data_IF_839971358595
#
_entry.id   IF_839971358595
#
_cell.length_a   1.000
_cell.length_b   1.000
_cell.length_c   1.000
_cell.angle_alpha   90.00
_cell.angle_beta   90.00
_cell.angle_gamma   90.00
#
_symmetry.space_group_name_H-M   'P 1'
#
loop_
_entity.id
_entity.type
_entity.pdbx_description
1 polymer ?
#
# COMPACT_ATOMS: atom_id res chain seq x y z
N UNK A 1 89.65 3.96 10.59
CA UNK A 1 88.78 4.53 9.80
C UNK A 1 87.39 4.62 9.92
N UNK A 2 87.15 5.71 10.77
CA UNK A 2 86.07 6.90 10.12
C UNK A 2 84.78 6.80 9.44
N UNK A 3 83.66 6.83 10.61
CA UNK A 3 82.35 7.14 10.31
C UNK A 3 81.96 8.05 9.12
N UNK A 4 80.75 7.57 8.45
CA UNK A 4 79.96 8.37 8.22
C UNK A 4 78.55 7.85 8.10
N UNK A 5 77.68 8.94 8.58
CA UNK A 5 75.55 8.06 8.88
C UNK A 5 75.45 8.79 7.64
N UNK A 6 74.27 8.46 6.93
CA UNK A 6 73.21 8.35 6.09
C UNK A 6 71.75 8.06 6.34
N UNK A 7 71.12 9.10 7.06
CA UNK A 7 70.01 9.32 6.15
C UNK A 7 68.46 8.99 6.79
N UNK A 8 68.07 9.59 7.81
CA UNK A 8 66.19 9.39 7.97
C UNK A 8 65.75 9.33 6.89
N UNK A 9 64.67 8.67 6.72
CA UNK A 9 63.63 9.14 6.26
C UNK A 9 62.15 8.07 7.13
N UNK A 10 61.41 8.76 7.70
CA UNK A 10 60.19 8.36 8.38
C UNK A 10 59.06 8.65 7.43
N UNK A 11 58.83 7.39 6.82
CA UNK A 11 57.70 7.49 6.18
C UNK A 11 56.33 7.78 7.22
N UNK A 12 55.63 8.89 6.85
CA UNK A 12 54.47 9.24 7.96
C UNK A 12 53.47 8.82 7.11
N UNK A 13 52.96 7.46 7.62
CA UNK A 13 51.58 6.96 6.85
C UNK A 13 50.61 7.91 7.08
N UNK A 14 50.31 8.32 5.92
CA UNK A 14 48.57 9.56 6.20
C UNK A 14 47.77 8.17 5.95
N UNK A 15 47.11 8.09 7.35
CA UNK A 15 46.27 6.68 7.17
C UNK A 15 44.59 7.96 7.18
N UNK A 16 44.52 8.41 5.75
CA UNK A 16 43.08 8.53 5.33
C UNK A 16 42.29 7.68 6.37
N UNK A 17 41.50 8.21 7.42
CA UNK A 17 40.20 8.09 8.03
C UNK A 17 39.14 8.21 6.72
N UNK A 18 38.72 6.92 6.29
CA UNK A 18 37.36 6.76 5.08
C UNK A 18 36.50 6.99 6.45
N UNK A 19 35.95 8.49 5.95
CA UNK A 19 34.37 9.12 6.58
C UNK A 19 33.58 7.83 6.31
N UNK A 20 33.53 6.71 6.68
CA UNK A 20 32.32 5.80 6.94
C UNK A 20 30.95 6.74 6.97
N UNK A 21 30.40 7.12 6.20
CA UNK A 21 29.10 7.92 6.48
C UNK A 21 28.34 6.43 6.15
N UNK A 22 27.66 6.12 7.03
CA UNK A 22 26.87 5.44 7.69
C UNK A 22 24.86 6.25 7.22
N UNK A 23 25.22 5.76 6.38
CA UNK A 23 23.62 6.22 5.29
C UNK A 23 22.62 5.79 6.87
N UNK A 24 22.28 6.82 7.77
CA UNK A 24 21.14 6.50 8.64
C UNK A 24 20.19 6.59 7.50
N UNK A 25 19.75 5.50 7.12
CA UNK A 25 18.06 5.42 6.27
C UNK A 25 17.43 5.64 7.42
N UNK A 26 16.76 6.84 7.25
CA UNK A 26 15.55 7.18 8.05
C UNK A 26 14.38 6.38 7.40
N UNK A 27 13.75 5.65 8.46
CA UNK A 27 12.72 5.17 7.99
C UNK A 27 11.52 5.78 8.20
N UNK A 28 10.35 6.35 7.03
CA UNK A 28 9.58 7.60 6.72
C UNK A 28 8.84 7.13 7.88
N UNK A 29 8.35 8.40 8.78
CA UNK A 29 7.20 8.36 9.88
C UNK A 29 5.93 7.76 9.24
N UNK A 30 5.20 7.15 10.02
CA UNK A 30 3.61 6.94 9.98
C UNK A 30 3.05 8.58 9.79
N UNK A 31 1.91 8.34 8.45
CA UNK A 31 1.24 9.33 8.33
C UNK A 31 0.68 10.33 9.69
N UNK A 32 0.34 11.61 9.89
CA UNK A 32 -0.07 11.85 10.56
C UNK A 32 -1.77 12.25 10.63
N UNK A 33 -2.37 11.07 10.92
CA UNK A 33 -3.84 11.22 11.03
C UNK A 33 -4.45 11.41 12.06
N UNK A 34 -5.47 12.19 12.52
CA UNK A 34 -6.19 13.21 13.93
C UNK A 34 -8.06 13.30 13.33
N UNK A 35 -8.73 12.17 12.97
CA UNK A 35 -10.22 12.63 12.94
C UNK A 35 -10.91 12.71 14.48
N UNK A 36 -11.70 13.53 14.49
CA UNK A 36 -12.06 13.50 15.93
C UNK A 36 -12.65 12.25 16.44
N UNK A 37 -12.63 11.93 17.59
CA UNK A 37 -13.05 10.48 18.54
C UNK A 37 -14.59 11.11 18.78
N UNK A 38 -15.57 10.04 17.94
CA UNK A 38 -16.84 9.89 17.68
C UNK A 38 -17.23 8.28 18.50
N UNK A 39 -16.83 8.45 19.53
CA UNK A 39 -17.41 6.72 19.71
C UNK A 39 -16.94 5.67 18.73
N UNK A 40 -16.75 6.22 17.04
CA UNK A 40 -16.61 4.86 16.50
C UNK A 40 -15.60 4.20 16.65
N UNK A 41 -15.90 3.10 15.98
CA UNK A 41 -14.79 1.64 15.82
C UNK A 41 -13.68 2.22 15.05
N UNK A 42 -12.41 2.54 15.23
CA UNK A 42 -11.12 2.42 15.12
C UNK A 42 -10.87 0.79 14.94
N UNK A 43 -10.45 0.76 13.28
CA UNK A 43 -9.59 -0.74 12.99
C UNK A 43 -8.33 -0.24 12.99
N UNK A 44 -7.66 -1.37 13.91
CA UNK A 44 -5.72 -1.13 13.61
C UNK A 44 -5.61 -1.84 12.65
N UNK A 45 -5.03 -1.12 11.64
CA UNK A 45 -3.67 -2.26 10.28
C UNK A 45 -2.72 -2.17 10.64
N UNK A 46 -2.18 -3.27 10.57
CA UNK A 46 -1.20 -3.08 10.28
C UNK A 46 -0.55 -3.08 9.11
N UNK A 47 0.91 -2.36 8.85
CA UNK A 47 1.10 -1.92 7.64
C UNK A 47 3.46 -2.00 7.44
N UNK A 48 3.42 -2.29 6.51
CA UNK A 48 5.07 -2.49 6.57
C UNK A 48 5.14 -1.32 7.19
N UNK A 49 6.68 -1.07 7.59
CA UNK A 49 7.92 0.15 7.87
C UNK A 49 8.15 1.00 6.94
N UNK A 50 8.38 0.19 5.68
CA UNK A 50 8.68 1.07 4.30
C UNK A 50 7.64 1.80 3.62
N UNK A 51 6.75 3.10 3.45
CA UNK A 51 6.32 3.08 2.61
C UNK A 51 6.77 3.09 1.04
N UNK A 52 5.41 2.92 -0.17
CA UNK A 52 6.21 2.73 -1.46
C UNK A 52 5.28 4.66 -1.88
N UNK A 53 6.79 5.30 -2.30
CA UNK A 53 6.49 6.64 -3.30
C UNK A 53 5.50 6.34 -4.49
N UNK A 54 4.62 7.04 -4.52
CA UNK A 54 3.85 6.91 -5.91
C UNK A 54 4.16 8.53 -6.88
N UNK A 55 3.70 8.69 -7.98
CA UNK A 55 4.18 9.50 -8.50
C UNK A 55 3.10 11.16 -7.88
N UNK A 56 3.83 12.36 -7.75
CA UNK A 56 3.50 12.98 -7.03
C UNK A 56 3.74 13.44 -5.76
N UNK A 57 4.39 12.32 -5.17
CA UNK A 57 4.83 12.03 -3.83
C UNK A 57 3.98 11.85 -2.56
N UNK A 58 3.02 11.20 -3.25
CA UNK A 58 2.28 10.86 -2.30
C UNK A 58 2.55 9.38 -1.86
N UNK A 59 2.96 9.22 -0.14
CA UNK A 59 3.04 8.01 0.15
C UNK A 59 2.04 6.82 0.50
N UNK A 60 2.06 5.80 -0.27
CA UNK A 60 1.19 4.14 0.00
C UNK A 60 1.91 3.44 1.22
N UNK A 61 1.03 3.07 1.76
CA UNK A 61 1.10 2.51 3.00
C UNK A 61 0.61 0.94 2.84
N UNK A 62 1.96 -0.12 2.33
CA UNK A 62 0.88 -1.35 1.83
C UNK A 62 0.65 -2.44 3.38
N UNK A 63 -0.76 -3.30 3.66
CA UNK A 63 -1.24 -3.70 4.70
C UNK A 63 -0.10 -5.01 4.81
N UNK A 64 0.46 -5.37 6.28
CA UNK A 64 1.26 -6.68 6.33
C UNK A 64 0.65 -7.20 7.00
N UNK A 65 -0.57 -7.43 7.96
CA UNK A 65 -1.17 -8.57 8.72
C UNK A 65 -2.87 -8.66 8.42
N UNK A 66 -3.10 -9.57 8.48
CA UNK A 66 -4.85 -9.52 8.52
C UNK A 66 -5.53 -8.81 9.62
N UNK A 67 -6.49 -7.70 8.94
CA UNK A 67 -7.06 -6.57 10.18
C UNK A 67 -8.09 -7.27 10.72
N UNK A 68 -8.53 -6.99 11.55
CA UNK A 68 -9.86 -7.66 12.73
C UNK A 68 -11.01 -8.04 11.56
N UNK A 69 -11.10 -7.37 10.43
CA UNK A 69 -12.35 -7.16 9.96
C UNK A 69 -11.95 -6.71 8.12
N UNK A 70 -12.95 -7.13 7.35
CA UNK A 70 -12.33 -6.55 6.09
C UNK A 70 -12.48 -5.16 5.80
N UNK A 71 -11.64 -4.31 5.54
CA UNK A 71 -11.42 -2.83 5.15
C UNK A 71 -12.37 -2.65 3.91
N UNK A 72 -13.44 -1.60 4.11
CA UNK A 72 -14.07 -0.81 3.34
C UNK A 72 -14.35 0.60 3.27
N UNK A 73 -15.07 1.18 2.24
CA UNK A 73 -15.10 2.71 2.19
C UNK A 73 -15.83 3.29 3.49
N UNK A 74 -15.95 3.93 4.48
CA UNK A 74 -16.04 4.77 5.54
C UNK A 74 -15.87 4.25 6.68
N UNK A 75 -14.85 3.54 6.39
CA UNK A 75 -14.38 2.83 7.92
C UNK A 75 -13.50 3.25 8.40
N UNK A 76 -13.39 3.74 10.04
CA UNK A 76 -12.09 4.34 10.85
C UNK A 76 -11.21 3.30 10.73
N UNK A 77 -9.79 3.93 10.55
CA UNK A 77 -8.74 3.00 10.38
C UNK A 77 -7.33 3.64 11.75
N UNK A 78 -6.58 2.91 12.50
CA UNK A 78 -5.20 3.29 12.49
C UNK A 78 -4.35 2.76 11.84
N UNK A 79 -3.53 3.00 11.22
CA UNK A 79 -2.20 2.97 11.08
C UNK A 79 -1.29 2.32 12.27
N UNK A 80 -0.91 1.48 12.03
CA UNK A 80 0.46 0.66 13.02
C UNK A 80 1.52 -0.01 12.35
N UNK A 81 2.69 0.25 12.88
CA UNK A 81 3.81 -0.10 12.20
C UNK A 81 5.07 -0.06 13.46
N UNK A 82 5.98 -0.65 13.21
CA UNK A 82 7.12 -0.39 14.40
C UNK A 82 7.38 0.96 14.95
N UNK A 83 7.40 1.62 14.24
CA UNK A 83 7.38 3.24 14.25
C UNK A 83 6.84 3.81 15.22
N UNK A 84 5.46 3.42 15.38
CA UNK A 84 4.62 3.32 16.04
C UNK A 84 2.84 3.65 15.47
N UNK A 85 1.91 4.38 16.20
CA UNK A 85 0.35 3.86 15.75
C UNK A 85 0.06 5.37 15.69
N UNK A 86 -0.79 5.30 14.37
CA UNK A 86 -1.47 6.70 14.30
C UNK A 86 -2.66 7.15 14.48
N UNK A 87 -3.55 8.60 14.72
CA UNK A 87 -4.41 9.07 15.09
C UNK A 87 -5.15 8.09 13.99
N UNK A 88 -6.91 8.23 14.14
CA UNK A 88 -7.75 7.70 13.44
C UNK A 88 -8.00 8.47 12.29
N UNK A 89 -8.07 7.83 11.20
CA UNK A 89 -8.35 8.03 9.49
C UNK A 89 -9.28 7.56 8.74
N UNK A 90 -9.52 8.05 8.00
CA UNK A 90 -10.95 7.51 7.44
C UNK A 90 -10.64 6.57 6.19
N UNK A 91 -11.08 5.94 6.02
CA UNK A 91 -11.44 5.11 4.17
C UNK A 91 -12.41 5.87 3.30
N UNK A 92 -11.83 6.58 1.96
CA UNK A 92 -13.03 7.32 1.47
C UNK A 92 -13.05 6.93 0.10
N UNK A 93 -12.28 6.60 -0.64
CA UNK A 93 -12.55 5.88 -2.03
C UNK A 93 -11.02 5.11 -2.39
N UNK A 94 -11.39 4.14 -3.62
CA UNK A 94 -10.59 2.97 -4.32
C UNK A 94 -10.21 4.13 -5.26
N UNK A 95 -8.67 4.44 -5.53
CA UNK A 95 -8.06 5.02 -6.16
C UNK A 95 -7.08 4.25 -7.23
N UNK A 96 -6.74 2.97 -6.89
CA UNK A 96 -6.34 2.30 -7.53
C UNK A 96 -6.88 0.58 -7.75
N UNK A 97 -7.18 -0.20 -8.55
CA UNK A 97 -7.28 -1.49 -8.90
C UNK A 97 -6.14 -2.53 -9.15
N UNK A 98 -5.51 -3.24 -8.91
CA UNK A 98 -4.66 -4.49 -9.15
C UNK A 98 -5.23 -5.49 -9.20
N UNK A 99 -4.51 -6.20 -9.25
CA UNK A 99 -5.44 -7.88 -9.49
C UNK A 99 -5.37 -8.32 -8.17
N UNK A 100 -4.40 -8.63 -7.12
CA UNK A 100 -4.47 -8.99 -6.00
C UNK A 100 -4.13 -7.91 -4.50
N UNK A 101 -4.24 -6.28 -5.12
CA UNK A 101 -4.33 -5.08 -4.11
C UNK A 101 -5.23 -4.62 -4.82
N UNK A 102 -5.87 -3.66 -3.61
CA UNK A 102 -6.82 -2.40 -4.05
C UNK A 102 -6.16 -1.33 -2.33
N UNK A 103 -5.53 0.06 -3.49
CA UNK A 103 -5.42 1.09 -3.00
C UNK A 103 -6.79 1.70 -2.72
N UNK A 104 -6.82 2.52 -1.96
CA UNK A 104 -7.62 3.49 -1.20
C UNK A 104 -7.03 4.44 -0.54
N UNK A 105 -7.56 5.96 -0.82
CA UNK A 105 -7.19 7.13 0.07
C UNK A 105 -7.86 7.38 1.37
N UNK A 106 -7.19 7.45 2.06
CA UNK A 106 -7.05 7.46 3.39
C UNK A 106 -7.49 8.82 3.94
N UNK A 107 -8.45 9.58 4.14
CA UNK A 107 -8.32 11.13 5.11
C UNK A 107 -8.39 11.14 6.60
N UNK A 108 -8.33 12.33 7.06
CA UNK A 108 -7.70 12.67 8.41
C UNK A 108 -6.81 13.49 8.61
N UNK A 109 -5.65 13.51 7.88
CA UNK A 109 -4.48 13.87 7.94
C UNK A 109 -3.93 15.52 6.95
N UNK A 110 -3.11 16.13 6.85
CA UNK A 110 -3.12 17.55 6.01
C UNK A 110 -2.55 17.48 4.37
N UNK A 111 -2.55 15.93 4.53
CA UNK A 111 -2.11 15.65 2.92
C UNK A 111 -2.40 14.14 2.75
N UNK A 112 -3.04 14.33 1.56
CA UNK A 112 -3.53 12.65 0.84
C UNK A 112 -2.90 11.48 1.55
N UNK A 113 -3.07 10.36 1.97
CA UNK A 113 -2.04 8.94 1.80
C UNK A 113 -2.95 7.92 1.34
N UNK A 114 -2.53 6.93 0.95
CA UNK A 114 -2.91 6.02 0.63
C UNK A 114 -2.71 4.81 1.32
N UNK A 115 -3.56 3.64 1.23
CA UNK A 115 -3.49 2.10 1.45
C UNK A 115 -3.32 1.14 1.00
N UNK A 116 -2.88 0.37 0.87
CA UNK A 116 -3.02 -0.61 -0.44
C UNK A 116 -3.47 -1.91 0.58
N UNK A 117 -4.31 -2.58 0.06
CA UNK A 117 -5.18 -3.46 0.84
C UNK A 117 -5.11 -4.90 0.08
N UNK A 118 -4.64 -5.91 0.59
CA UNK A 118 -5.33 -7.20 -0.20
C UNK A 118 -6.35 -7.65 -0.24
N UNK A 119 -6.56 -8.23 -1.51
CA UNK A 119 -8.50 -8.08 -1.97
C UNK A 119 -8.59 -9.00 -1.11
N UNK A 120 -8.56 -10.07 -0.31
CA UNK A 120 -9.30 -11.05 0.68
C UNK A 120 -9.72 -10.06 2.00
N UNK A 121 -9.10 -9.12 2.21
CA UNK A 121 -8.94 -8.38 3.34
C UNK A 121 -9.69 -6.89 2.97
N UNK A 122 -9.97 -7.03 1.96
CA UNK A 122 -10.59 -5.74 0.97
C UNK A 122 -12.50 -5.87 1.16
N UNK A 123 -13.31 -5.32 1.75
CA UNK A 123 -14.82 -5.10 1.48
C UNK A 123 -15.65 -4.49 0.44
N UNK A 124 -14.91 -4.99 -0.91
CA UNK A 124 -15.22 -4.19 -1.95
C UNK A 124 -16.55 -4.43 -2.33
N UNK A 125 -17.44 -2.86 -2.67
CA UNK A 125 -18.78 -3.15 -3.37
C UNK A 125 -19.03 -2.05 -4.28
N UNK A 126 -20.44 -2.24 -4.66
CA UNK A 126 -20.51 -1.65 -6.19
C UNK A 126 -19.47 -1.72 -7.23
N UNK A 127 -19.60 -0.93 -7.89
CA UNK A 127 -18.65 -0.68 -8.96
C UNK A 127 -17.35 -1.38 -8.75
N UNK A 128 -16.94 -0.91 -8.04
CA UNK A 128 -15.38 -1.63 -7.60
C UNK A 128 -14.85 -3.16 -7.61
N UNK A 129 -16.42 -3.82 -6.85
CA UNK A 129 -16.07 -5.26 -6.98
C UNK A 129 -16.25 -5.42 -8.47
N UNK A 130 -17.98 -5.53 -8.94
CA UNK A 130 -17.99 -5.51 -10.33
C UNK A 130 -17.02 -5.67 -11.02
N UNK A 131 -15.97 -4.06 -11.37
CA UNK A 131 -15.22 -3.67 -12.22
C UNK A 131 -13.83 -4.85 -11.86
N UNK A 132 -13.84 -5.18 -10.94
CA UNK A 132 -12.45 -6.13 -10.22
C UNK A 132 -13.22 -7.53 -10.74
N UNK A 133 -14.23 -8.10 -10.27
CA UNK A 133 -14.16 -9.36 -10.93
C UNK A 133 -14.15 -9.40 -12.37
N UNK A 134 -14.53 -8.67 -12.94
CA UNK A 134 -14.82 -8.86 -14.41
C UNK A 134 -13.44 -8.60 -15.44
N UNK A 135 -12.55 -7.91 -14.82
CA UNK A 135 -11.37 -7.65 -15.65
C UNK A 135 -10.37 -7.97 -15.00
N UNK A 136 -10.44 -9.08 -13.99
CA UNK A 136 -9.50 -9.28 -13.04
C UNK A 136 -8.39 -9.73 -13.51
N UNK A 137 -8.24 -9.97 -15.06
CA UNK A 137 -7.05 -10.80 -15.64
C UNK A 137 -6.87 -9.72 -16.38
N UNK A 138 -7.01 -8.65 -16.96
CA UNK A 138 -6.54 -7.21 -17.08
C UNK A 138 -5.97 -6.53 -16.17
N UNK A 139 -6.36 -6.30 -15.01
CA UNK A 139 -5.94 -5.82 -13.90
C UNK A 139 -4.14 -5.61 -13.94
N UNK A 140 -3.69 -4.87 -13.42
CA UNK A 140 -1.82 -5.00 -13.72
C UNK A 140 -1.48 -6.09 -12.59
N UNK A 141 -0.41 -6.99 -12.61
CA UNK A 141 -0.31 -8.11 -11.99
C UNK A 141 0.73 -7.60 -10.44
N UNK A 142 1.37 -6.70 -10.53
CA UNK A 142 2.38 -5.92 -9.66
C UNK A 142 1.60 -5.08 -8.97
N UNK A 143 1.70 -5.19 -7.56
CA UNK A 143 2.45 -5.97 -6.65
C UNK A 143 1.80 -7.46 -6.76
N UNK A 144 3.07 -8.37 -6.27
CA UNK A 144 2.33 -9.74 -6.43
C UNK A 144 1.56 -10.12 -5.15
N UNK A 145 0.90 -11.64 -5.57
CA UNK A 145 -0.22 -11.06 -4.18
C UNK A 145 0.23 -11.17 -2.80
N UNK A 146 -0.20 -10.91 -1.34
CA UNK A 146 0.44 -11.03 -0.13
C UNK A 146 0.80 -12.60 0.15
N UNK A 147 1.60 -12.71 0.59
CA UNK A 147 2.45 -14.30 1.69
C UNK A 147 1.10 -14.77 2.15
N UNK A 148 0.07 -14.38 2.83
CA UNK A 148 -0.60 -14.46 3.96
C UNK A 148 -1.88 -14.75 2.86
N UNK A 149 -2.22 -14.29 1.59
CA UNK A 149 -3.29 -14.59 1.03
C UNK A 149 -3.52 -15.60 -0.17
N UNK A 150 -1.78 -16.01 -0.15
CA UNK A 150 -1.55 -17.35 -1.21
C UNK A 150 -2.13 -18.34 -0.88
N UNK A 151 -2.96 -19.43 -0.99
CA UNK A 151 -3.12 -20.70 -0.83
C UNK A 151 -2.38 -21.90 -2.10
N UNK A 152 -1.59 -21.89 -0.61
CA UNK A 152 -0.73 -23.31 -1.83
C UNK A 152 -1.32 -24.76 -2.71
N UNK A 153 -2.57 -24.58 -2.21
CA UNK A 153 -3.39 -25.48 -2.85
C UNK A 153 -4.49 -25.46 -4.14
N UNK A 154 -4.17 -24.15 -4.23
CA UNK A 154 -5.10 -23.72 -5.03
C UNK A 154 -4.09 -22.59 -5.96
N UNK A 155 -3.72 -22.72 -7.03
CA UNK A 155 -2.62 -22.22 -7.79
C UNK A 155 -3.45 -20.83 -8.61
N UNK A 156 -3.66 -19.75 -8.08
CA UNK A 156 -4.29 -18.86 -8.97
C UNK A 156 -3.88 -18.27 -10.50
N UNK A 157 -4.09 -19.54 -11.01
CA UNK A 157 -4.38 -19.96 -12.80
C UNK A 157 -6.22 -20.06 -12.81
N UNK A 158 -6.82 -19.32 -13.24
CA UNK A 158 -8.08 -18.63 -13.68
C UNK A 158 -8.56 -17.29 -14.37
N UNK A 159 -8.77 -17.36 -15.70
CA UNK A 159 -9.47 -16.38 -16.11
C UNK A 159 -10.15 -15.81 -15.29
N UNK A 160 -11.02 -16.37 -14.19
CA UNK A 160 -12.06 -15.64 -13.47
C UNK A 160 -11.05 -15.08 -11.99
N UNK A 161 -11.59 -14.37 -11.26
CA UNK A 161 -11.11 -13.70 -10.34
C UNK A 161 -11.33 -14.61 -8.99
N UNK A 162 -9.91 -15.09 -8.11
CA UNK A 162 -10.94 -16.25 -7.14
C UNK A 162 -11.00 -15.72 -5.51
N UNK A 163 -10.99 -14.33 -5.92
CA UNK A 163 -11.94 -13.49 -4.77
C UNK A 163 -13.29 -13.59 -4.69
N UNK A 164 -13.69 -14.01 -3.44
CA UNK A 164 -15.67 -13.46 -3.41
C UNK A 164 -15.68 -12.06 -3.41
N UNK A 165 -16.24 -11.73 -4.05
CA UNK A 165 -17.03 -10.45 -3.37
C UNK A 165 -18.63 -10.87 -3.19
N UNK A 166 -18.80 -9.94 -1.87
CA UNK A 166 -20.36 -10.17 -1.10
C UNK A 166 -21.26 -9.63 -2.35
N UNK A 167 -21.37 -9.64 -3.00
CA UNK A 167 -22.50 -9.21 -4.19
C UNK A 167 -23.31 -10.21 -4.86
N UNK A 168 -24.57 -10.09 -4.34
CA UNK A 168 -25.53 -10.86 -5.04
C UNK A 168 -25.29 -10.76 -6.30
N UNK A 169 -26.31 -11.95 -7.11
CA UNK A 169 -26.38 -12.12 -8.67
C UNK A 169 -27.12 -10.23 -9.26
N UNK A 170 -27.97 -10.50 -8.16
CA UNK A 170 -29.00 -9.09 -9.23
C UNK A 170 -28.26 -8.28 -8.98
N UNK A 171 -27.85 -7.95 -7.67
CA UNK A 171 -26.51 -6.44 -7.50
C UNK A 171 -25.83 -6.57 -8.42
N UNK A 172 -24.95 -7.91 -8.91
CA UNK A 172 -23.85 -7.74 -10.02
C UNK A 172 -24.24 -7.54 -11.25
N UNK A 173 -25.91 -8.03 -11.90
CA UNK A 173 -26.42 -7.57 -13.16
C UNK A 173 -27.05 -6.20 -12.83
N UNK A 174 -27.71 -5.58 -11.83
CA UNK A 174 -27.65 -4.20 -11.99
C UNK A 174 -26.22 -3.45 -12.26
N UNK A 175 -25.79 -3.41 -10.94
CA UNK A 175 -23.74 -2.73 -11.31
C UNK A 175 -23.27 -2.89 -12.33
N UNK A 176 -23.26 -4.17 -13.20
CA UNK A 176 -22.80 -4.04 -14.93
C UNK A 176 -23.41 -3.05 -15.85
N UNK A 177 -24.87 -3.14 -15.64
CA UNK A 177 -25.72 -2.29 -16.46
C UNK A 177 -25.45 -0.92 -16.43
N UNK A 178 -25.19 -0.02 -15.01
CA UNK A 178 -24.88 0.79 -14.52
C UNK A 178 -23.40 1.61 -15.22
N UNK A 179 -22.01 0.35 -14.84
CA UNK A 179 -20.98 0.49 -15.56
C UNK A 179 -20.76 0.73 -16.95
N UNK A 180 -22.11 -0.15 -17.67
CA UNK A 180 -22.26 -0.08 -19.22
C UNK A 180 -22.53 1.16 -19.33
N UNK A 181 -23.18 1.80 -18.96
CA UNK A 181 -24.02 2.74 -18.96
C UNK A 181 -22.84 4.56 -18.96
N UNK A 182 -22.28 4.31 -17.62
CA UNK A 182 -21.00 5.38 -17.60
C UNK A 182 -19.94 5.41 -18.82
N UNK A 183 -19.80 3.97 -18.96
CA UNK A 183 -18.52 3.84 -19.60
C UNK A 183 -18.97 4.28 -21.18
N UNK A 184 -20.22 4.01 -21.99
CA UNK A 184 -20.95 4.32 -23.08
C UNK A 184 -21.31 5.97 -22.96
N UNK A 185 -21.60 7.02 -22.25
CA UNK A 185 -21.73 8.22 -21.96
C UNK A 185 -20.43 8.36 -22.10
N UNK A 186 -19.27 8.11 -21.49
CA UNK A 186 -17.95 8.91 -21.67
C UNK A 186 -17.07 8.77 -23.28
N UNK A 187 -18.07 7.98 -24.24
CA UNK A 187 -17.56 7.75 -25.35
C UNK A 187 -18.22 8.72 -26.27
N UNK A 188 -19.43 9.22 -26.06
CA UNK A 188 -20.36 10.25 -26.53
C UNK A 188 -19.84 11.66 -26.47
N UNK A 189 -19.00 11.72 -25.71
CA UNK A 189 -18.40 13.72 -25.42
C UNK A 189 -17.34 13.50 -26.33
N UNK A 190 -16.69 12.59 -27.00
CA UNK A 190 -15.16 12.85 -27.77
C UNK A 190 -15.53 13.56 -29.65
#
# INVERSE_FOLDING_TARGET
MKTQPRSSKSVRATRRKRNDKTHVTTTPSLPTLSLPHNDETVVVVKVLDEPKARTGGILEWMVDEPPARRLGRGQLISLKNTSGETGPGLLTAVTDLHRHWITWTISGGPTQYRLSIPVPWTAMTGVEAVAHTKHYHLLPDLPPPHSLTINPNHPLEGLSSPYDTSLSREETENLESRLQSITQKCWEWR
#
